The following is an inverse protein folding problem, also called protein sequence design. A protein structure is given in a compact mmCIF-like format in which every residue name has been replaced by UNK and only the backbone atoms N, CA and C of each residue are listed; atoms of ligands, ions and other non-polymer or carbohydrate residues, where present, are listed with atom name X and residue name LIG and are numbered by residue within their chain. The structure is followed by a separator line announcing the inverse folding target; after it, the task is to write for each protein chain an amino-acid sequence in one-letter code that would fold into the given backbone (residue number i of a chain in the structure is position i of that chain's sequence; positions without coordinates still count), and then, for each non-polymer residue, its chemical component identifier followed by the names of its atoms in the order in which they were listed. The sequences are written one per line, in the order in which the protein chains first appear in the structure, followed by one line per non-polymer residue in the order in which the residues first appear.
data_IF_355993602981
#
_entry.id   IF_355993602981
#
_cell.length_a   1.000
_cell.length_b   1.000
_cell.length_c   1.000
_cell.angle_alpha   90.00
_cell.angle_beta   90.00
_cell.angle_gamma   90.00
#
_symmetry.space_group_name_H-M   'P 1'
#
loop_
_entity.id
_entity.type
_entity.pdbx_description
1 polymer ?
#
# COMPACT_ATOMS: atom_id res chain seq x y z
N UNK A 1 18.88 -9.66 -61.18
CA UNK A 1 18.27 -10.01 -59.78
C UNK A 1 16.43 -9.14 -60.61
N UNK A 2 15.81 -9.71 -61.04
CA UNK A 2 15.31 -11.35 -60.88
C UNK A 2 14.49 -11.12 -59.40
N UNK A 3 13.50 -11.23 -59.11
CA UNK A 3 12.19 -11.79 -59.65
C UNK A 3 10.73 -10.94 -59.04
N UNK A 4 9.57 -10.41 -59.72
CA UNK A 4 8.30 -11.38 -60.71
C UNK A 4 7.64 -12.03 -59.19
N UNK A 5 6.66 -11.63 -59.49
CA UNK A 5 4.95 -12.29 -59.41
C UNK A 5 4.71 -13.27 -58.58
N UNK A 6 4.13 -13.72 -57.31
CA UNK A 6 2.37 -13.23 -57.38
C UNK A 6 1.81 -13.62 -56.06
N UNK A 7 0.75 -12.96 -56.07
CA UNK A 7 -0.99 -13.22 -56.54
C UNK A 7 -1.66 -13.94 -55.54
N UNK A 8 -2.65 -13.71 -54.63
CA UNK A 8 -3.91 -14.08 -54.45
C UNK A 8 -3.77 -15.13 -53.10
N UNK A 9 -5.22 -15.05 -52.30
CA UNK A 9 -6.41 -15.14 -52.46
C UNK A 9 -6.22 -16.95 -51.34
N UNK A 10 -7.38 -17.29 -50.43
CA UNK A 10 -8.85 -16.83 -50.31
C UNK A 10 -9.18 -17.77 -49.15
N UNK A 11 -10.43 -17.80 -48.37
CA UNK A 11 -11.59 -18.25 -48.06
C UNK A 11 -11.64 -18.76 -46.66
N UNK A 12 -12.42 -18.33 -46.09
CA UNK A 12 -13.34 -18.94 -45.20
C UNK A 12 -12.94 -19.60 -43.68
N UNK A 13 -13.62 -19.34 -42.51
CA UNK A 13 -13.88 -20.27 -41.54
C UNK A 13 -14.85 -19.36 -40.35
N UNK A 14 -15.95 -20.10 -40.83
CA UNK A 14 -16.97 -19.51 -39.66
C UNK A 14 -17.66 -20.87 -39.04
N UNK A 15 -17.84 -21.11 -37.44
CA UNK A 15 -18.54 -21.58 -36.84
C UNK A 15 -17.80 -21.76 -35.15
N UNK A 16 -18.55 -21.18 -34.58
CA UNK A 16 -19.89 -21.66 -33.34
C UNK A 16 -19.33 -22.58 -32.42
N UNK A 17 -20.04 -22.09 -31.16
CA UNK A 17 -19.75 -22.92 -29.81
C UNK A 17 -20.24 -24.28 -29.85
N UNK A 18 -20.23 -25.05 -28.79
CA UNK A 18 -21.03 -25.30 -28.11
C UNK A 18 -20.26 -26.51 -26.58
N UNK A 19 -20.60 -26.05 -25.35
CA UNK A 19 -20.41 -26.28 -24.31
C UNK A 19 -19.89 -28.06 -23.72
N UNK A 20 -19.10 -27.69 -23.06
CA UNK A 20 -18.69 -28.99 -21.93
C UNK A 20 -18.75 -28.32 -19.98
N UNK A 21 -19.18 -28.55 -19.54
CA UNK A 21 -19.81 -28.81 -18.35
C UNK A 21 -19.18 -29.43 -17.67
N UNK A 22 -18.25 -29.27 -17.08
CA UNK A 22 -17.65 -30.65 -15.78
C UNK A 22 -17.63 -29.70 -14.56
N UNK A 23 -18.71 -30.05 -14.06
CA UNK A 23 -18.68 -29.87 -12.97
C UNK A 23 -17.82 -30.69 -11.39
N UNK A 24 -16.70 -29.99 -10.76
CA UNK A 24 -16.14 -31.06 -9.79
C UNK A 24 -16.04 -30.28 -8.77
N UNK A 25 -16.84 -30.59 -7.60
CA UNK A 25 -17.10 -29.73 -6.33
C UNK A 25 -15.72 -28.98 -5.22
N UNK A 26 -16.64 -28.33 -5.29
CA UNK A 26 -15.98 -28.08 -3.62
C UNK A 26 -15.02 -28.42 -2.58
N UNK A 27 -14.01 -27.87 -2.35
CA UNK A 27 -12.96 -27.60 -1.08
C UNK A 27 -12.88 -26.74 -0.21
N UNK A 28 -13.86 -26.43 0.71
CA UNK A 28 -13.70 -24.93 0.99
C UNK A 28 -12.09 -24.72 1.54
N UNK A 29 -11.48 -23.77 1.12
CA UNK A 29 -10.41 -23.06 1.67
C UNK A 29 -10.56 -21.68 2.10
N UNK A 30 -11.35 -21.94 3.03
CA UNK A 30 -12.01 -20.61 3.49
C UNK A 30 -10.67 -20.42 4.28
N UNK A 31 -10.02 -19.02 4.65
CA UNK A 31 -9.19 -17.98 4.97
C UNK A 31 -7.94 -17.96 5.05
N UNK A 32 -7.82 -17.10 3.95
CA UNK A 32 -6.78 -16.11 3.69
C UNK A 32 -7.61 -14.38 3.73
N UNK A 33 -7.74 -14.29 4.94
CA UNK A 33 -8.74 -13.18 5.43
C UNK A 33 -7.39 -11.43 5.72
N UNK A 34 -6.30 -11.78 4.63
CA UNK A 34 -5.48 -10.74 4.69
C UNK A 34 -6.73 -9.71 4.93
N UNK A 35 -6.70 -9.19 5.96
CA UNK A 35 -7.32 -7.90 6.73
C UNK A 35 -7.18 -6.51 5.67
N UNK A 36 -8.08 -6.55 5.11
CA UNK A 36 -7.87 -5.47 4.41
C UNK A 36 -7.86 -4.27 5.44
N UNK A 37 -6.54 -3.36 5.50
CA UNK A 37 -6.93 -2.63 6.71
C UNK A 37 -7.20 -1.23 6.19
N UNK A 38 -8.85 -1.00 6.37
CA UNK A 38 -9.62 0.25 5.99
C UNK A 38 -8.83 1.21 7.01
N UNK A 39 -7.32 1.81 6.38
CA UNK A 39 -7.43 2.98 6.34
C UNK A 39 -8.45 4.23 6.37
N UNK A 40 -8.60 5.07 7.03
CA UNK A 40 -9.79 6.27 6.53
C UNK A 40 -9.29 7.09 5.20
N UNK A 41 -9.55 7.49 4.04
CA UNK A 41 -9.67 8.17 3.23
C UNK A 41 -8.37 9.00 3.35
N UNK A 42 -8.30 9.90 4.50
CA UNK A 42 -6.87 10.99 4.94
C UNK A 42 -5.41 9.75 5.18
N UNK A 43 -6.04 8.75 5.87
CA UNK A 43 -4.74 7.94 5.87
C UNK A 43 -4.21 7.55 4.27
N UNK A 44 -5.55 7.28 3.56
CA UNK A 44 -4.94 6.73 2.55
C UNK A 44 -4.29 7.55 1.60
N UNK A 45 -4.62 9.20 1.55
CA UNK A 45 -4.00 9.92 1.15
C UNK A 45 -2.92 10.56 1.38
N UNK A 46 -2.68 10.74 2.46
CA UNK A 46 -1.23 10.49 3.59
C UNK A 46 -0.06 9.27 3.43
N UNK A 47 -0.56 8.45 2.73
CA UNK A 47 0.47 6.79 2.42
C UNK A 47 0.32 7.14 0.93
N UNK A 48 -0.47 7.54 -0.12
CA UNK A 48 0.10 8.05 -1.29
C UNK A 48 1.39 8.76 -1.39
N UNK A 49 1.12 9.66 -0.75
CA UNK A 49 2.08 10.85 -0.77
C UNK A 49 3.63 10.34 -0.62
N UNK A 50 3.39 10.06 1.01
CA UNK A 50 4.76 8.88 1.67
C UNK A 50 5.31 8.19 0.28
N UNK A 51 4.37 7.55 -0.44
CA UNK A 51 4.82 6.55 -1.44
C UNK A 51 5.54 6.65 -2.86
N UNK A 52 4.93 8.14 -3.38
CA UNK A 52 5.11 9.02 -4.44
C UNK A 52 6.65 9.46 -4.32
N UNK A 53 7.03 10.09 -2.55
CA UNK A 53 8.08 10.64 -1.95
C UNK A 53 9.39 9.37 -1.70
N UNK A 54 8.89 7.79 -2.05
CA UNK A 54 9.69 7.24 -1.27
C UNK A 54 10.11 6.44 -2.77
N UNK A 55 9.87 6.53 -3.97
CA UNK A 55 10.59 5.83 -5.15
C UNK A 55 11.60 6.18 -5.11
N UNK A 56 11.97 7.02 -4.42
CA UNK A 56 13.47 7.44 -4.58
C UNK A 56 14.67 7.11 -3.46
N UNK A 57 13.90 6.49 -2.66
CA UNK A 57 14.22 6.59 -1.23
C UNK A 57 14.85 5.01 -0.88
N UNK A 58 13.94 4.11 -1.75
CA UNK A 58 13.77 2.65 -1.23
C UNK A 58 14.20 1.63 -2.28
N UNK A 59 14.98 2.19 -3.13
CA UNK A 59 16.43 1.20 -4.29
C UNK A 59 17.56 0.16 -3.48
N UNK A 60 17.72 0.02 -1.95
CA UNK A 60 18.12 -0.42 -1.24
C UNK A 60 18.21 -2.09 -0.75
N UNK A 61 18.76 -2.67 -1.14
CA UNK A 61 18.52 -4.54 -1.46
C UNK A 61 18.54 -5.36 -0.02
N UNK A 62 17.84 -4.29 1.44
CA UNK A 62 18.02 -4.75 3.05
C UNK A 62 16.19 -5.14 3.09
N UNK A 63 16.18 -5.92 3.48
CA UNK A 63 14.96 -6.74 4.04
C UNK A 63 14.29 -6.07 5.42
N UNK A 64 13.76 -4.62 4.96
CA UNK A 64 12.84 -4.17 5.92
C UNK A 64 11.33 -4.07 5.52
N UNK A 65 10.61 -4.51 6.87
CA UNK A 65 9.17 -4.54 6.95
C UNK A 65 8.87 -3.42 6.77
N UNK A 66 8.26 -3.07 6.79
CA UNK A 66 7.95 -1.49 6.81
C UNK A 66 6.12 -1.65 6.94
N UNK A 67 5.57 -1.16 8.40
CA UNK A 67 3.96 -0.98 8.83
C UNK A 67 3.84 0.19 9.20
N UNK A 68 2.30 0.34 8.53
CA UNK A 68 1.99 1.88 8.50
C UNK A 68 0.51 1.86 9.55
N UNK A 69 0.69 2.72 10.45
CA UNK A 69 -0.13 2.78 11.59
C UNK A 69 -0.92 4.53 11.76
N UNK A 70 -2.06 4.48 12.13
CA UNK A 70 -2.89 5.29 11.74
C UNK A 70 -3.66 5.21 13.35
N UNK A 71 -4.46 6.59 13.49
CA UNK A 71 -4.92 7.07 15.27
C UNK A 71 -5.80 5.74 15.24
N UNK A 72 -6.16 4.83 14.80
CA UNK A 72 -7.30 3.67 15.10
C UNK A 72 -6.27 2.57 15.69
N UNK A 73 -4.58 2.33 15.26
CA UNK A 73 -3.96 1.50 15.67
C UNK A 73 -3.71 1.56 17.15
N UNK A 74 -3.66 0.19 17.85
CA UNK A 74 -3.25 0.06 19.36
C UNK A 74 -1.68 1.34 19.58
N UNK A 75 -2.05 2.13 20.55
CA UNK A 75 -0.49 2.85 20.61
C UNK A 75 -0.41 3.70 19.91
N UNK A 76 -1.35 4.18 18.96
CA UNK A 76 -0.98 5.69 18.13
C UNK A 76 -2.68 5.95 18.18
N UNK A 77 -3.24 5.67 19.21
CA UNK A 77 -4.49 6.91 19.37
C UNK A 77 -4.17 8.35 19.62
N UNK A 78 -3.03 8.45 20.00
CA UNK A 78 -2.24 10.41 20.12
C UNK A 78 -2.05 10.51 18.74
N UNK A 79 -2.55 9.89 17.60
CA UNK A 79 -1.86 10.59 16.30
C UNK A 79 -2.95 11.39 15.83
N UNK A 80 -3.29 12.41 15.23
CA UNK A 80 -4.49 13.05 14.85
C UNK A 80 -5.19 11.98 13.31
N UNK A 81 -6.41 12.45 12.80
CA UNK A 81 -6.68 11.90 11.65
C UNK A 81 -5.97 12.54 10.39
N UNK A 82 -5.47 11.65 9.75
CA UNK A 82 -4.44 11.98 8.23
C UNK A 82 -2.66 11.87 8.96
N UNK A 83 -2.20 11.89 9.98
CA UNK A 83 -1.37 11.65 10.56
C UNK A 83 -1.02 10.58 10.72
N UNK A 84 0.33 9.55 10.12
CA UNK A 84 0.35 8.50 10.35
C UNK A 84 1.92 8.05 10.92
N UNK A 85 1.98 6.86 11.79
CA UNK A 85 3.29 6.16 11.70
C UNK A 85 3.78 5.18 10.99
N UNK A 86 5.01 5.41 10.61
CA UNK A 86 5.76 4.07 10.20
C UNK A 86 6.69 3.47 11.17
N UNK A 87 6.45 2.09 11.01
CA UNK A 87 7.30 1.49 11.81
C UNK A 87 8.39 0.45 10.82
N UNK A 88 9.60 0.78 10.52
CA UNK A 88 10.58 -0.03 9.83
C UNK A 88 11.39 -1.01 10.81
N UNK A 89 10.66 -2.29 10.37
CA UNK A 89 11.67 -3.48 11.44
C UNK A 89 12.83 -3.65 10.61
N UNK A 90 14.01 -3.95 10.83
CA UNK A 90 15.33 -3.97 10.59
C UNK A 90 15.57 -5.78 10.83
N UNK A 91 16.38 -6.05 10.24
CA UNK A 91 16.67 -7.89 10.68
C UNK A 91 17.54 -7.46 11.84
N UNK A 92 17.99 -6.75 12.15
CA UNK A 92 18.50 -6.86 13.81
C UNK A 92 17.79 -6.94 14.27
N UNK A 93 16.44 -6.46 14.49
CA UNK A 93 15.38 -6.55 15.47
C UNK A 93 15.00 -5.12 15.82
N UNK A 94 15.72 -4.35 15.20
CA UNK A 94 15.57 -2.94 15.53
C UNK A 94 14.47 -2.40 14.80
N UNK A 95 13.71 -1.60 15.82
CA UNK A 95 12.01 -0.98 15.39
C UNK A 95 13.01 0.43 15.05
N UNK A 96 13.22 1.55 14.04
CA UNK A 96 12.48 2.73 13.61
C UNK A 96 11.07 3.37 13.48
N UNK A 97 10.76 4.34 13.74
CA UNK A 97 9.77 5.11 13.86
C UNK A 97 9.53 6.40 13.64
N UNK A 98 9.23 6.31 12.48
CA UNK A 98 8.72 7.71 11.41
C UNK A 98 7.58 8.36 11.55
N UNK A 99 7.24 9.48 11.78
CA UNK A 99 5.67 10.04 11.62
C UNK A 99 5.94 10.86 10.22
N UNK A 100 4.90 11.28 9.82
CA UNK A 100 4.29 12.02 8.90
C UNK A 100 2.85 12.65 9.17
N UNK A 101 2.78 14.04 8.69
CA UNK A 101 1.69 14.77 8.60
C UNK A 101 0.89 14.35 7.34
N UNK A 102 -0.60 15.09 7.09
CA UNK A 102 -1.05 14.92 6.07
C UNK A 102 -0.42 15.32 4.85
N UNK A 103 0.60 16.01 4.90
CA UNK A 103 0.86 16.51 3.33
C UNK A 103 2.42 15.72 3.54
N UNK A 104 2.65 14.51 4.44
CA UNK A 104 3.69 13.81 3.50
C UNK A 104 4.82 14.02 4.14
N UNK A 105 5.14 15.03 4.82
CA UNK A 105 6.84 15.29 6.01
C UNK A 105 6.92 14.52 6.91
N UNK A 106 8.40 14.48 7.01
CA UNK A 106 8.59 13.10 8.03
C UNK A 106 8.87 13.53 8.87
N UNK A 107 8.73 12.90 10.25
CA UNK A 107 9.56 13.49 11.71
C UNK A 107 10.07 12.18 12.51
N UNK A 108 11.21 12.16 12.73
CA UNK A 108 11.71 10.93 13.71
C UNK A 108 11.24 10.95 15.06
N UNK A 109 10.81 12.07 15.66
CA UNK A 109 10.37 11.73 17.42
C UNK A 109 8.84 12.05 17.73
N UNK A 110 8.56 11.04 18.62
CA UNK A 110 7.12 11.49 19.13
C UNK A 110 6.97 13.19 19.65
N UNK A 111 7.74 13.24 20.51
CA UNK A 111 7.80 14.45 20.97
C UNK A 111 8.21 15.81 20.14
N UNK A 112 8.51 15.84 19.07
CA UNK A 112 8.56 16.65 18.09
C UNK A 112 7.17 16.55 17.60
N UNK A 113 6.65 15.38 16.93
CA UNK A 113 5.04 15.55 16.38
C UNK A 113 4.10 16.26 17.90
N UNK A 114 4.59 16.10 18.99
CA UNK A 114 3.77 16.52 20.23
C UNK A 114 3.79 18.14 20.33
N UNK A 115 4.96 18.43 19.94
CA UNK A 115 5.32 19.79 20.32
C UNK A 115 4.68 20.88 18.88
N UNK A 116 4.41 20.10 17.77
CA UNK A 116 3.85 20.89 16.75
C UNK A 116 1.99 20.55 17.26
N UNK A 117 1.83 19.55 17.76
CA UNK A 117 0.55 19.57 17.44
C UNK A 117 -0.49 20.63 18.78
N UNK A 118 0.92 20.37 19.76
CA UNK A 118 0.27 21.94 21.36
C UNK A 118 0.20 23.15 20.25
N UNK A 119 1.75 23.65 19.31
CA UNK A 119 1.95 24.77 18.85
C UNK A 119 0.83 24.76 18.15
N UNK A 120 0.35 23.95 17.45
CA UNK A 120 -1.02 23.96 16.94
C UNK A 120 -2.68 24.46 17.71
N UNK A 121 -2.56 24.51 19.01
CA UNK A 121 -3.47 24.29 19.70
C UNK A 121 -4.14 23.03 19.95
N UNK A 122 -3.67 22.34 19.49
CA UNK A 122 -4.35 20.75 20.14
C UNK A 122 -3.48 19.89 21.40
N UNK A 123 -4.62 19.49 21.87
CA UNK A 123 -4.23 19.08 23.10
C UNK A 123 -4.78 18.01 23.01
N UNK A 124 -3.76 16.69 22.60
CA UNK A 124 -4.19 15.43 23.11
C UNK A 124 -4.13 14.56 24.25
N UNK A 125 -5.44 13.91 24.68
CA UNK A 125 -5.88 13.54 26.18
C UNK A 125 -5.38 11.92 25.47
N UNK A 126 -3.93 11.52 26.28
CA UNK A 126 -3.91 10.00 26.51
C UNK A 126 -4.84 9.69 27.61
N UNK A 127 -5.97 8.57 26.72
CA UNK A 127 -6.87 7.85 27.76
C UNK A 127 -6.48 6.48 28.67
#
# INVERSE_FOLDING_TARGET
MENKVGEQSNRKGKRKREDFSDATNKVDEQSNHTKRNRFSDATHNTVSKIKRNRYHRCTGNERVVCTIHDHSSPGYGWLLPGWVAEERHMVSGRIYRYYYDPEGYQYRSRNVVMAILENAGMVVIDN
#
